data_IF_895404837112
#
_entry.id   IF_895404837112
#
_cell.length_a   1.000
_cell.length_b   1.000
_cell.length_c   1.000
_cell.angle_alpha   90.00
_cell.angle_beta   90.00
_cell.angle_gamma   90.00
#
_symmetry.space_group_name_H-M   'P 1'
#
loop_
_entity.id
_entity.type
_entity.pdbx_description
1 polymer ?
#
# COMPACT_ATOMS: atom_id res chain seq x y z
N UNK A 1 -2.64 8.68 19.68
CA UNK A 1 -2.63 8.11 18.46
C UNK A 1 -1.44 7.97 17.96
N UNK A 2 -0.08 7.28 17.59
CA UNK A 2 1.23 6.97 16.97
C UNK A 2 1.58 8.00 16.26
N UNK A 3 2.00 8.73 16.56
CA UNK A 3 2.24 9.83 15.33
C UNK A 3 2.67 9.29 13.58
N UNK A 4 2.06 9.87 12.68
CA UNK A 4 1.57 9.43 11.43
C UNK A 4 3.33 9.20 10.62
N UNK A 5 4.22 10.37 11.28
CA UNK A 5 6.06 9.91 10.74
C UNK A 5 6.32 8.67 11.11
N UNK A 6 5.78 7.84 12.19
CA UNK A 6 7.02 6.81 12.49
C UNK A 6 6.30 5.07 11.46
N UNK A 7 4.48 5.75 11.11
CA UNK A 7 4.71 4.43 10.18
C UNK A 7 4.42 4.55 8.68
N UNK A 8 5.18 5.80 8.26
CA UNK A 8 5.51 6.63 7.16
C UNK A 8 7.74 6.33 7.16
N UNK A 9 8.15 6.40 8.36
CA UNK A 9 9.56 6.08 8.42
C UNK A 9 9.41 4.44 8.82
N UNK A 10 8.86 3.59 9.07
CA UNK A 10 8.65 1.90 8.80
C UNK A 10 8.73 1.87 6.95
N UNK A 11 7.44 2.81 6.35
CA UNK A 11 6.91 2.13 5.34
C UNK A 11 8.30 2.68 4.33
N UNK A 12 8.87 3.49 4.72
CA UNK A 12 10.21 4.06 3.78
C UNK A 12 11.53 3.25 3.83
N UNK A 13 11.59 2.55 4.61
CA UNK A 13 12.82 1.86 4.81
C UNK A 13 13.05 0.73 3.36
N UNK A 14 13.90 1.53 2.63
CA UNK A 14 14.75 0.60 1.43
C UNK A 14 15.56 -0.58 2.25
N UNK A 15 15.10 -1.73 1.55
CA UNK A 15 16.17 -3.03 1.93
C UNK A 15 15.62 -3.81 3.00
N UNK A 16 14.86 -3.21 3.59
CA UNK A 16 13.45 -3.96 4.87
C UNK A 16 12.99 -4.53 4.20
N UNK A 17 12.50 -5.81 4.15
CA UNK A 17 11.57 -6.81 3.75
C UNK A 17 9.93 -6.79 3.80
N UNK A 18 9.40 -6.67 3.84
CA UNK A 18 7.54 -6.76 3.98
C UNK A 18 7.62 -7.50 4.66
N UNK A 19 8.34 -8.82 4.88
CA UNK A 19 8.21 -9.65 5.97
C UNK A 19 8.71 -9.13 7.51
N UNK A 20 9.90 -8.16 7.40
CA UNK A 20 10.50 -7.98 8.54
C UNK A 20 9.92 -6.83 9.03
N UNK A 21 9.24 -6.09 8.69
CA UNK A 21 7.87 -5.29 8.67
C UNK A 21 7.05 -5.44 9.27
N UNK A 22 6.46 -6.57 8.97
CA UNK A 22 5.45 -7.13 9.76
C UNK A 22 5.34 -7.82 10.84
N UNK A 23 6.47 -8.51 11.06
CA UNK A 23 7.03 -8.91 11.82
C UNK A 23 7.64 -7.96 13.17
N UNK A 24 8.20 -6.98 12.85
CA UNK A 24 8.03 -5.89 13.46
C UNK A 24 6.64 -4.92 14.09
N UNK A 25 6.06 -5.01 13.68
CA UNK A 25 4.42 -4.30 14.34
C UNK A 25 3.79 -5.47 14.52
N UNK A 26 3.72 -6.88 14.42
CA UNK A 26 3.08 -7.86 15.35
C UNK A 26 3.99 -8.02 16.41
N UNK A 27 5.36 -7.59 16.57
CA UNK A 27 5.93 -7.77 18.38
C UNK A 27 6.11 -6.32 19.15
N UNK A 28 5.78 -4.86 18.17
CA UNK A 28 5.38 -3.89 18.97
C UNK A 28 4.54 -2.76 19.10
N UNK A 29 3.38 -3.96 18.65
CA UNK A 29 2.03 -3.52 18.30
C UNK A 29 1.77 -2.52 17.43
N UNK A 30 2.54 -1.36 17.21
CA UNK A 30 2.81 0.56 16.70
C UNK A 30 3.99 0.10 16.34
N UNK A 31 4.20 1.15 14.93
CA UNK A 31 5.47 1.86 14.50
C UNK A 31 6.38 2.88 15.69
N UNK A 32 5.56 3.30 16.22
CA UNK A 32 6.37 4.31 17.55
C UNK A 32 7.14 4.01 18.50
N UNK A 33 6.49 2.86 18.86
CA UNK A 33 6.82 1.60 20.07
C UNK A 33 8.24 1.11 19.43
N UNK A 34 7.89 0.63 17.97
CA UNK A 34 9.11 -0.04 17.07
C UNK A 34 10.16 1.19 17.23
N UNK A 35 9.67 2.36 16.51
CA UNK A 35 10.70 3.94 16.18
C UNK A 35 11.43 4.06 17.42
N UNK A 36 11.47 3.76 19.07
CA UNK A 36 11.89 4.12 19.92
C UNK A 36 12.63 2.89 20.92
N UNK A 37 12.31 1.70 20.23
CA UNK A 37 13.01 0.52 21.12
C UNK A 37 14.43 0.36 21.05
N UNK A 38 14.76 -0.18 21.67
CA UNK A 38 16.71 -0.07 22.05
C UNK A 38 17.15 -0.37 21.24
N UNK A 39 18.05 -0.10 20.59
CA UNK A 39 19.30 -0.51 19.48
C UNK A 39 19.81 -1.97 20.06
N UNK A 40 19.84 -2.89 18.90
CA UNK A 40 20.09 -4.50 18.82
C UNK A 40 18.99 -5.18 18.77
N UNK A 41 17.68 -4.44 19.79
CA UNK A 41 16.48 -5.12 19.79
C UNK A 41 15.97 -6.19 18.37
N UNK A 42 16.06 -5.67 17.57
CA UNK A 42 15.59 -5.62 16.20
C UNK A 42 16.01 -7.14 15.45
N UNK A 43 17.05 -7.23 15.89
CA UNK A 43 18.01 -8.70 15.68
C UNK A 43 17.54 -9.83 16.51
N UNK A 44 16.42 -9.74 17.46
CA UNK A 44 16.54 -10.45 18.26
C UNK A 44 14.87 -10.95 18.07
N UNK A 45 14.55 -10.21 17.03
CA UNK A 45 12.67 -10.40 16.71
C UNK A 45 12.58 -11.52 15.55
N UNK A 46 11.84 -12.91 15.76
CA UNK A 46 11.75 -13.98 14.96
C UNK A 46 10.78 -13.16 13.78
N UNK A 47 11.66 -13.77 12.64
CA UNK A 47 11.84 -13.24 11.48
C UNK A 47 12.00 -11.56 11.30
N UNK A 48 12.36 -11.02 11.55
CA UNK A 48 13.73 -9.80 10.96
C UNK A 48 14.90 -10.33 10.61
N UNK A 49 15.65 -10.25 9.37
CA UNK A 49 16.70 -10.75 9.27
C UNK A 49 17.73 -9.45 9.77
N UNK A 50 19.65 -10.04 9.74
CA UNK A 50 20.12 -9.12 10.65
C UNK A 50 20.58 -8.22 9.67
N UNK A 51 19.97 -8.53 8.36
CA UNK A 51 20.51 -7.44 7.53
C UNK A 51 19.22 -5.99 7.29
N UNK A 52 18.08 -6.88 7.98
CA UNK A 52 16.84 -5.56 7.68
C UNK A 52 17.01 -4.49 9.02
N UNK A 53 17.54 -5.81 9.77
CA UNK A 53 17.36 -5.16 11.45
C UNK A 53 18.63 -4.18 11.45
N UNK A 54 19.64 -4.08 10.99
CA UNK A 54 20.80 -3.04 10.63
C UNK A 54 20.17 -1.71 10.32
N UNK A 55 19.72 -1.83 9.47
CA UNK A 55 19.10 -0.84 8.10
C UNK A 55 17.54 -0.16 9.30
N UNK A 56 16.79 -0.69 10.01
CA UNK A 56 15.97 -0.31 10.89
C UNK A 56 16.57 0.31 12.12
N UNK A 57 17.54 0.29 12.30
CA UNK A 57 18.37 1.01 13.36
C UNK A 57 18.61 2.65 12.91
N UNK A 58 18.57 2.77 11.35
CA UNK A 58 18.68 4.30 10.76
C UNK A 58 17.26 4.87 11.43
N UNK A 59 17.16 6.01 11.95
CA UNK A 59 16.01 6.34 13.00
C UNK A 59 15.76 8.18 12.32
N UNK A 60 16.62 7.82 11.22
CA UNK A 60 16.59 9.39 10.59
C UNK A 60 14.83 9.33 9.71
N UNK A 61 14.67 10.81 10.32
CA UNK A 61 13.24 11.51 9.60
C UNK A 61 13.43 12.24 7.80
N UNK A 62 13.81 12.51 7.99
CA UNK A 62 14.41 13.94 6.80
C UNK A 62 13.89 13.27 5.59
N UNK A 63 13.70 11.63 5.34
CA UNK A 63 13.09 11.14 3.94
C UNK A 63 11.56 10.88 4.35
N UNK A 64 10.86 10.89 5.59
CA UNK A 64 9.62 11.11 6.28
C UNK A 64 8.93 12.66 5.90
N UNK A 65 10.04 13.63 6.44
CA UNK A 65 9.34 15.00 6.18
C UNK A 65 9.14 15.04 4.16
N UNK A 66 10.32 14.27 3.48
CA UNK A 66 9.88 15.00 2.73
C UNK A 66 8.25 14.36 1.43
N UNK A 67 8.56 12.84 2.03
CA UNK A 67 7.01 12.14 1.97
C UNK A 67 6.38 12.63 2.06
N UNK A 68 5.78 13.29 2.97
CA UNK A 68 4.98 14.00 3.56
C UNK A 68 4.53 15.23 3.13
N UNK A 69 5.71 16.22 2.68
CA UNK A 69 5.49 16.97 1.73
C UNK A 69 4.62 16.92 0.78
N UNK A 70 5.54 15.77 -0.06
CA UNK A 70 4.83 15.22 -1.09
C UNK A 70 3.51 14.97 -1.52
N UNK A 71 2.83 13.83 -0.32
CA UNK A 71 1.48 13.41 -0.08
C UNK A 71 0.67 14.96 0.03
N UNK A 72 1.22 15.86 0.94
CA UNK A 72 0.20 17.65 0.48
C UNK A 72 0.75 17.71 -0.48
N UNK A 73 1.72 17.89 -1.49
CA UNK A 73 1.66 18.43 -2.56
C UNK A 73 0.66 17.75 -3.61
N UNK A 74 0.51 16.24 -3.33
CA UNK A 74 -0.31 15.44 -4.46
C UNK A 74 -1.47 15.18 -4.11
N UNK A 75 -2.13 15.69 -2.77
CA UNK A 75 -3.08 15.73 -2.37
C UNK A 75 -3.53 13.86 -1.96
N UNK A 76 -2.26 13.01 -1.62
CA UNK A 76 -2.68 11.91 -1.07
C UNK A 76 -2.53 11.52 0.44
N UNK A 77 -3.55 11.39 1.19
CA UNK A 77 -3.74 10.62 2.40
C UNK A 77 -2.88 9.47 3.16
N UNK A 78 -1.97 9.70 3.52
CA UNK A 78 -1.36 8.09 4.02
C UNK A 78 -2.64 7.87 5.06
N UNK A 79 -2.77 6.19 4.76
CA UNK A 79 -3.60 5.52 5.87
C UNK A 79 -2.87 4.73 6.35
N UNK A 80 -2.72 4.58 7.85
CA UNK A 80 -1.90 3.61 8.39
C UNK A 80 -2.67 2.10 8.81
N UNK A 81 -2.09 0.75 9.01
CA UNK A 81 -2.64 -0.06 9.34
C UNK A 81 -3.61 -0.23 10.98
N UNK A 82 -3.44 1.01 11.62
CA UNK A 82 -4.08 1.14 12.70
C UNK A 82 -5.45 1.95 12.20
N UNK A 83 -5.77 2.48 11.26
CA UNK A 83 -6.53 3.35 11.02
C UNK A 83 -8.25 2.06 10.94
N UNK A 84 -9.08 3.16 10.81
CA UNK A 84 -10.60 2.85 10.75
C UNK A 84 -10.48 1.96 9.15
N UNK A 85 -10.35 2.94 8.29
CA UNK A 85 -10.03 3.34 7.15
C UNK A 85 -9.28 2.22 6.02
N UNK A 86 -8.43 1.67 6.90
CA UNK A 86 -7.03 0.62 6.73
C UNK A 86 -8.11 -1.10 6.26
N UNK A 87 -8.30 -1.56 4.78
CA UNK A 87 -8.88 -2.39 4.57
C UNK A 87 -8.48 -3.80 5.21
N UNK A 88 -9.51 -4.21 5.71
CA UNK A 88 -9.10 -5.45 6.36
C UNK A 88 -8.51 -7.00 5.83
N UNK A 89 -9.28 -6.96 4.49
CA UNK A 89 -8.58 -7.74 3.68
C UNK A 89 -7.15 -7.76 3.21
N UNK A 90 -6.41 -6.36 3.12
CA UNK A 90 -5.43 -5.83 3.20
C UNK A 90 -4.59 -6.21 4.83
N UNK A 91 -5.23 -6.10 5.57
CA UNK A 91 -4.66 -6.30 6.63
C UNK A 91 -4.05 -7.75 6.90
N UNK A 92 -4.91 -8.78 6.23
CA UNK A 92 -5.13 -9.69 6.54
C UNK A 92 -3.98 -11.10 5.76
N UNK A 93 -3.22 -9.97 5.13
CA UNK A 93 -1.88 -10.80 4.09
C UNK A 93 -0.46 -10.99 4.83
N UNK A 94 -0.37 -12.29 4.24
CA UNK A 94 1.12 -12.56 5.28
C UNK A 94 1.82 -10.97 5.57
N UNK A 95 1.98 -10.33 4.73
CA UNK A 95 3.14 -9.11 4.88
C UNK A 95 2.30 -7.76 4.39
N UNK A 96 1.42 -7.33 5.02
CA UNK A 96 0.79 -6.10 4.45
C UNK A 96 1.44 -4.73 4.84
N UNK A 97 1.11 -4.25 3.88
CA UNK A 97 2.33 -2.95 4.15
C UNK A 97 1.49 -1.64 4.91
N UNK A 98 2.75 -1.33 5.96
CA UNK A 98 2.57 -0.33 7.13
C UNK A 98 1.96 1.08 6.78
N UNK A 99 1.95 1.52 5.49
CA UNK A 99 0.72 2.73 4.97
C UNK A 99 0.46 2.17 3.72
N UNK A 100 -0.69 2.62 3.66
CA UNK A 100 -0.91 3.20 1.69
C UNK A 100 -1.39 4.65 1.72
N UNK A 101 -1.21 5.14 0.72
CA UNK A 101 -1.22 6.06 -0.05
C UNK A 101 -2.85 6.74 -0.48
N UNK A 102 -3.57 7.22 -0.15
CA UNK A 102 -4.72 7.12 -0.72
C UNK A 102 -4.97 8.48 -1.63
N UNK A 103 -5.51 8.31 -3.10
CA UNK A 103 -5.86 9.63 -3.78
C UNK A 103 -7.50 9.50 -3.74
N UNK A 104 -8.12 10.75 -3.47
CA UNK A 104 -9.67 10.78 -3.57
C UNK A 104 -9.96 10.33 -1.98
N UNK A 105 -11.24 8.97 -2.39
CA UNK A 105 -12.27 8.25 -1.53
C UNK A 105 -11.39 6.79 -1.69
N UNK A 106 -11.23 6.33 -0.58
CA UNK A 106 -11.20 4.57 -0.56
C UNK A 106 -12.70 4.23 -0.09
N UNK A 107 -12.87 3.26 -1.35
CA UNK A 107 -14.00 2.30 -1.39
C UNK A 107 -14.51 1.57 0.48
N UNK A 108 -15.10 1.10 0.58
CA UNK A 108 -15.59 -0.17 1.50
C UNK A 108 -15.22 -1.78 0.59
N UNK A 109 -13.91 -1.49 0.72
CA UNK A 109 -13.31 -2.43 0.09
C UNK A 109 -13.68 -4.17 0.77
N UNK A 110 -13.91 -3.97 2.02
CA UNK A 110 -14.08 -5.28 2.82
C UNK A 110 -15.34 -5.67 2.43
N UNK A 111 -16.63 -4.84 2.33
CA UNK A 111 -18.12 -5.13 1.88
C UNK A 111 -18.54 -5.42 0.37
N UNK A 112 -17.46 -4.85 -0.19
CA UNK A 112 -17.88 -4.87 -2.16
C UNK A 112 -17.25 -6.10 -2.64
N UNK A 113 -17.48 -6.41 -3.90
CA UNK A 113 -16.98 -7.27 -4.75
C UNK A 113 -15.71 -6.47 -5.32
N UNK A 114 -14.06 -6.63 -4.50
CA UNK A 114 -13.34 -6.46 -5.44
C UNK A 114 -12.22 -7.50 -6.48
N UNK A 115 -12.32 -6.98 -7.76
CA UNK A 115 -11.77 -8.12 -8.56
C UNK A 115 -10.40 -7.56 -9.64
N UNK A 116 -9.44 -8.14 -9.40
CA UNK A 116 -8.35 -7.61 -9.74
C UNK A 116 -8.39 -8.03 -11.52
N UNK A 117 -8.04 -6.93 -11.95
CA UNK A 117 -8.00 -6.96 -13.90
C UNK A 117 -6.60 -6.38 -13.76
N UNK A 118 -5.97 -7.09 -14.00
CA UNK A 118 -4.24 -7.53 -14.38
C UNK A 118 -3.92 -8.31 -16.18
N UNK A 119 -3.01 -7.06 -16.59
CA UNK A 119 -2.32 -7.85 -17.95
C UNK A 119 -1.39 -7.35 -18.46
N UNK A 120 -0.68 -7.73 -19.77
CA UNK A 120 0.31 -7.24 -20.37
C UNK A 120 0.25 -5.95 -20.55
N UNK A 121 1.97 -5.51 -20.13
CA UNK A 121 1.77 -4.16 -20.75
C UNK A 121 1.96 -3.40 -22.23
N UNK A 122 2.31 -4.75 -22.84
CA UNK A 122 2.11 -4.61 -24.86
C UNK A 122 0.69 -5.41 -24.95
N UNK A 123 -0.33 -5.11 -24.40
CA UNK A 123 -1.35 -5.32 -25.23
C UNK A 123 -2.08 -5.25 -26.46
N UNK A 124 -2.53 -6.37 -27.10
CA UNK A 124 -2.86 -5.79 -28.46
C UNK A 124 -4.52 -5.11 -28.46
N UNK A 125 -4.76 -4.30 -29.55
CA UNK A 125 -6.16 -3.71 -29.79
C UNK A 125 -7.41 -4.50 -28.96
N UNK A 126 -7.46 -5.60 -29.37
CA UNK A 126 -8.47 -6.36 -28.53
C UNK A 126 -8.63 -6.90 -26.97
N UNK A 127 -7.30 -7.12 -26.72
CA UNK A 127 -7.31 -6.94 -25.17
C UNK A 127 -7.30 -5.97 -24.85
N UNK A 128 -6.80 -4.79 -25.42
CA UNK A 128 -7.17 -3.22 -24.87
C UNK A 128 -8.69 -2.94 -24.47
N UNK A 129 -9.29 -3.30 -25.28
CA UNK A 129 -10.52 -3.05 -25.84
C UNK A 129 -11.95 -4.09 -24.69
N UNK A 130 -11.24 -5.58 -24.36
CA UNK A 130 -12.08 -6.07 -23.73
C UNK A 130 -11.78 -6.11 -22.28
N UNK A 131 -10.17 -5.90 -22.27
CA UNK A 131 -9.78 -5.30 -20.79
C UNK A 131 -10.58 -3.95 -19.83
N UNK A 132 -10.84 -3.25 -20.95
CA UNK A 132 -11.38 -1.74 -20.38
C UNK A 132 -12.98 -2.37 -20.54
N UNK A 133 -13.63 -3.20 -21.23
CA UNK A 133 -14.99 -3.43 -21.02
C UNK A 133 -15.06 -4.15 -19.88
N UNK A 134 -14.71 -5.30 -19.89
CA UNK A 134 -14.71 -6.13 -18.21
C UNK A 134 -14.93 -5.35 -16.66
N UNK A 135 -13.77 -4.47 -17.00
CA UNK A 135 -13.22 -3.03 -16.05
C UNK A 135 -14.96 -2.46 -15.90
N UNK A 136 -15.35 -2.18 -16.96
CA UNK A 136 -16.94 -1.27 -16.96
C UNK A 136 -18.02 -2.09 -16.66
N UNK A 137 -18.29 -3.25 -17.16
CA UNK A 137 -18.69 -3.87 -16.57
C UNK A 137 -19.30 -4.39 -14.92
N UNK A 138 -18.24 -4.76 -14.53
CA UNK A 138 -17.64 -4.99 -12.80
C UNK A 138 -17.66 -3.34 -12.67
N UNK A 139 -17.48 -2.59 -12.62
CA UNK A 139 -18.14 -1.29 -12.28
C UNK A 139 -19.29 -0.93 -11.99
N UNK A 140 -20.24 -1.34 -13.34
CA UNK A 140 -21.95 -1.17 -13.46
C UNK A 140 -22.43 -2.30 -12.57
N UNK A 141 -21.66 -3.30 -12.25
CA UNK A 141 -22.61 -4.26 -11.31
C UNK A 141 -22.47 -4.02 -9.89
N UNK A 142 -21.05 -2.62 -9.91
CA UNK A 142 -20.83 -2.22 -8.57
C UNK A 142 -20.09 -2.82 -7.88
N UNK A 143 -18.71 -3.44 -8.55
CA UNK A 143 -18.16 -4.32 -7.92
C UNK A 143 -16.64 -3.30 -8.21
N UNK A 144 -15.98 -3.12 -7.39
CA UNK A 144 -14.26 -2.68 -7.01
C UNK A 144 -13.35 -3.00 -8.31
N UNK A 145 -13.06 -2.59 -9.11
CA UNK A 145 -11.73 -2.90 -9.79
C UNK A 145 -10.86 -2.44 -9.31
N UNK A 146 -9.73 -3.58 -9.22
CA UNK A 146 -8.27 -3.73 -8.66
C UNK A 146 -7.25 -3.69 -9.44
N UNK A 147 -6.36 -2.98 -9.85
CA UNK A 147 -5.81 -3.06 -11.07
C UNK A 147 -4.30 -2.16 -10.70
N UNK A 148 -3.02 -2.27 -10.80
CA UNK A 148 -1.80 -1.77 -10.88
C UNK A 148 -1.34 -0.42 -11.73
N UNK A 149 -2.58 -0.16 -12.54
CA UNK A 149 -2.22 1.47 -13.19
C UNK A 149 -1.12 1.63 -14.20
N UNK A 150 -0.45 -0.07 -14.78
CA UNK A 150 0.73 0.02 -15.55
C UNK A 150 0.25 0.12 -16.79
N UNK A 151 1.29 0.36 -17.76
CA UNK A 151 0.51 0.19 -19.43
C UNK A 151 -0.09 -0.81 -19.76
N UNK A 152 -0.77 -0.42 -21.18
CA UNK A 152 -1.48 -2.36 -21.18
C UNK A 152 -3.31 -2.26 -20.53
N UNK A 153 -3.22 -3.63 -20.33
CA UNK A 153 -4.61 -4.18 -19.84
C UNK A 153 -5.00 -3.23 -18.24
N UNK A 154 -4.08 -2.91 -17.50
CA UNK A 154 -3.93 -2.38 -16.30
C UNK A 154 -4.69 -0.98 -16.42
N UNK A 155 -3.97 -0.03 -17.28
CA UNK A 155 -3.98 1.35 -17.83
C UNK A 155 -5.46 1.28 -18.44
N UNK A 156 -6.22 -0.02 -19.49
CA UNK A 156 -7.32 -0.09 -20.17
C UNK A 156 -8.25 -0.08 -19.37
N UNK A 157 -8.12 -1.14 -18.36
CA UNK A 157 -8.93 -2.08 -16.86
C UNK A 157 -9.23 -0.26 -16.09
N UNK A 158 -8.37 0.55 -15.90
CA UNK A 158 -8.92 2.02 -14.97
C UNK A 158 -9.58 2.84 -15.88
N UNK A 159 -9.43 2.64 -17.20
CA UNK A 159 -10.28 4.07 -17.83
C UNK A 159 -11.70 3.25 -18.13
N UNK A 160 -11.87 1.61 -18.15
CA UNK A 160 -12.85 1.04 -18.44
C UNK A 160 -13.87 1.46 -17.30
N UNK A 161 -13.35 0.94 -16.24
CA UNK A 161 -13.99 1.40 -14.89
C UNK A 161 -14.45 3.02 -14.79
N UNK A 162 -13.56 3.31 -15.24
CA UNK A 162 -13.72 5.16 -15.34
C UNK A 162 -14.79 6.06 -14.77
N UNK A 163 -15.30 5.80 -13.31
CA UNK A 163 -15.75 6.62 -12.69
C UNK A 163 -15.59 6.63 -11.08
N UNK A 164 -16.25 7.77 -10.71
CA UNK A 164 -15.72 8.17 -9.49
C UNK A 164 -15.26 7.05 -8.19
N UNK A 165 -15.74 5.35 -8.43
CA UNK A 165 -15.40 4.63 -7.81
C UNK A 165 -14.29 3.69 -8.10
N UNK A 166 -13.67 3.96 -9.11
CA UNK A 166 -12.03 3.00 -8.93
C UNK A 166 -11.60 3.47 -8.14
N UNK A 167 -10.85 2.53 -7.46
CA UNK A 167 -9.73 2.89 -6.30
C UNK A 167 -8.71 2.92 -6.85
N UNK A 168 -8.10 3.77 -6.31
CA UNK A 168 -6.94 3.93 -7.09
C UNK A 168 -5.36 3.73 -5.72
N UNK A 169 -5.74 2.75 -5.37
CA UNK A 169 -4.85 2.57 -4.38
C UNK A 169 -3.05 1.69 -5.41
N UNK A 170 -2.15 3.25 -4.99
CA UNK A 170 -0.79 2.83 -5.55
C UNK A 170 0.23 2.73 -3.94
N UNK A 171 0.11 0.84 -4.75
CA UNK A 171 1.04 0.40 -3.76
C UNK A 171 2.74 1.26 -3.30
N UNK A 172 3.34 2.05 -2.64
CA UNK A 172 4.43 2.67 -3.09
C UNK A 172 5.43 1.79 -3.36
N UNK A 173 6.38 2.11 -4.87
CA UNK A 173 7.36 1.34 -5.45
C UNK A 173 8.12 0.99 -4.21
N UNK A 174 8.65 -0.31 -4.67
CA UNK A 174 9.84 -0.80 -4.13
C UNK A 174 11.20 0.03 -4.94
#
# INVERSE_FOLDING_TARGET
>A
MASIKYWVWLSAQTGVSAASKAALLRHYGDAETAFFAPSGDFAQIRGVTAGDAAVLENRDLSRVEEILAECRRLDLRPVTMQDADYPRRLRNIFAPPAVIYVRGKLPELDDEAAIAVIGTRKASPYGLKTGSRLAYEIAKCGGVVVSGLTAGIDAAAARGAGTPAACRATVPWA
#
